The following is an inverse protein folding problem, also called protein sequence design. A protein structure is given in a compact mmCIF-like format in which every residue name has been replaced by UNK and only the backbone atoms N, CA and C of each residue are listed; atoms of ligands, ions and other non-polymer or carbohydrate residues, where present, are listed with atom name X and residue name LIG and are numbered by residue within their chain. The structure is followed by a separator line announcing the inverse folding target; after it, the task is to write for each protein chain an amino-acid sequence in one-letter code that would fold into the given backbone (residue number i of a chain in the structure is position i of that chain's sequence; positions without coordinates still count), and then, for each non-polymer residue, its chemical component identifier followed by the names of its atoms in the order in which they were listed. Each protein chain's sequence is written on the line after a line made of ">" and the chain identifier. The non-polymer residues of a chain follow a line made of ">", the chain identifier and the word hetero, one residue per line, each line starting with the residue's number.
data_IF_132352863934
#
_entry.id   IF_132352863934
#
_cell.length_a   1.000
_cell.length_b   1.000
_cell.length_c   1.000
_cell.angle_alpha   90.00
_cell.angle_beta   90.00
_cell.angle_gamma   90.00
#
_symmetry.space_group_name_H-M   'P 1'
#
loop_
_entity.id
_entity.type
_entity.pdbx_description
1 polymer ?
#
# COMPACT_ATOMS: atom_id res chain seq x y z
N UNK A 1 -27.70 65.81 -15.09
CA UNK A 1 -28.77 65.08 -14.18
C UNK A 1 -28.62 64.09 -13.30
N UNK A 2 -29.04 64.37 -11.91
CA UNK A 2 -30.01 64.09 -11.26
C UNK A 2 -30.28 62.44 -11.22
N UNK A 3 -30.68 61.66 -10.27
CA UNK A 3 -30.33 62.15 -8.69
C UNK A 3 -31.43 60.97 -8.08
N UNK A 4 -31.34 60.07 -7.18
CA UNK A 4 -31.85 59.57 -6.21
C UNK A 4 -33.06 58.52 -6.32
N UNK A 5 -33.35 57.57 -5.50
CA UNK A 5 -32.99 56.52 -4.23
C UNK A 5 -33.80 55.33 -4.29
N UNK A 6 -33.52 54.32 -3.61
CA UNK A 6 -34.34 54.07 -1.93
C UNK A 6 -33.36 53.10 -1.95
N UNK A 7 -32.25 52.61 -0.44
CA UNK A 7 -33.00 52.55 0.72
C UNK A 7 -33.47 51.21 1.02
N UNK A 8 -33.63 50.33 1.77
CA UNK A 8 -32.61 50.68 3.35
C UNK A 8 -31.67 49.15 3.82
N UNK A 9 -31.00 48.99 4.21
CA UNK A 9 -30.69 49.53 5.92
C UNK A 9 -30.07 48.41 6.69
N UNK A 10 -28.78 48.52 6.74
CA UNK A 10 -28.15 47.94 8.22
C UNK A 10 -28.19 47.02 8.43
N UNK A 11 -26.94 45.98 9.36
CA UNK A 11 -25.76 46.36 9.64
C UNK A 11 -24.48 45.54 9.03
N UNK A 12 -23.82 45.45 9.79
CA UNK A 12 -21.94 45.15 10.07
C UNK A 12 -22.17 44.59 11.54
N UNK A 13 -21.56 43.42 11.22
CA UNK A 13 -20.81 43.25 12.81
C UNK A 13 -19.40 42.22 11.68
N UNK A 14 -18.17 43.10 11.76
CA UNK A 14 -16.42 42.43 11.58
C UNK A 14 -16.21 41.74 12.43
N UNK A 15 -15.46 40.85 12.54
CA UNK A 15 -13.71 40.50 12.89
C UNK A 15 -14.39 39.17 14.21
N UNK A 16 -13.76 38.31 14.51
CA UNK A 16 -11.83 37.93 14.15
C UNK A 16 -11.52 36.45 14.42
N UNK A 17 -10.54 35.94 14.17
CA UNK A 17 -10.07 34.74 14.54
C UNK A 17 -9.06 34.73 15.32
N UNK A 18 -8.86 34.22 16.21
CA UNK A 18 -8.20 34.17 17.11
C UNK A 18 -7.52 32.59 17.70
N UNK A 19 -6.54 31.95 17.62
CA UNK A 19 -5.94 30.58 17.59
C UNK A 19 -5.39 30.56 19.09
N UNK A 20 -5.25 29.42 19.92
CA UNK A 20 -4.47 28.63 20.59
C UNK A 20 -4.42 28.73 21.90
N UNK A 21 -4.75 27.72 22.98
CA UNK A 21 -4.06 27.44 23.75
C UNK A 21 -4.24 26.10 24.45
N UNK A 22 -3.85 25.15 24.82
CA UNK A 22 -3.94 23.72 25.94
C UNK A 22 -4.41 24.41 27.22
N UNK A 23 -5.67 23.67 27.90
CA UNK A 23 -5.33 23.60 29.31
C UNK A 23 -6.14 22.32 29.79
N UNK A 24 -5.98 20.93 30.22
CA UNK A 24 -6.10 20.37 31.19
C UNK A 24 -7.66 19.89 31.56
N UNK A 25 -8.33 19.10 31.30
CA UNK A 25 -9.08 18.49 32.66
C UNK A 25 -10.44 19.15 33.34
N UNK A 26 -11.24 18.37 34.02
CA UNK A 26 -12.49 18.51 34.28
C UNK A 26 -13.48 18.49 35.39
N UNK A 27 -14.39 19.32 35.51
CA UNK A 27 -15.54 19.36 36.06
C UNK A 27 -16.61 19.41 35.81
N UNK A 28 -17.79 18.39 35.98
CA UNK A 28 -18.65 17.64 35.82
C UNK A 28 -20.04 19.37 36.92
N UNK A 29 -21.59 19.64 36.08
CA UNK A 29 -22.11 20.29 36.81
C UNK A 29 -23.07 19.12 37.26
N UNK A 30 -23.25 19.18 38.75
CA UNK A 30 -24.13 18.21 39.84
C UNK A 30 -25.56 18.96 39.49
N UNK A 31 -26.47 18.30 38.51
CA UNK A 31 -27.84 18.88 38.51
C UNK A 31 -28.49 17.87 39.92
N UNK A 32 -29.33 18.95 40.51
CA UNK A 32 -30.20 18.10 41.79
C UNK A 32 -31.21 17.30 40.99
N UNK A 33 -31.51 16.40 42.03
CA UNK A 33 -33.07 15.40 41.83
C UNK A 33 -33.97 15.72 42.33
N UNK A 34 -35.21 15.89 41.93
CA UNK A 34 -36.41 16.16 42.43
C UNK A 34 -36.89 15.58 43.20
N UNK A 35 -37.23 15.68 43.96
CA UNK A 35 -38.33 15.40 45.53
C UNK A 35 -39.70 14.52 44.89
N UNK A 36 -39.88 13.50 45.67
CA UNK A 36 -41.27 12.88 45.07
C UNK A 36 -42.12 12.36 46.16
N UNK A 37 -43.32 13.06 46.03
CA UNK A 37 -44.41 13.49 47.21
C UNK A 37 -44.43 11.17 47.31
N UNK A 38 -45.55 11.56 48.53
CA UNK A 38 -45.86 10.29 49.01
C UNK A 38 -47.27 9.32 48.65
N UNK A 39 -47.70 9.28 47.28
CA UNK A 39 -48.85 9.08 47.29
C UNK A 39 -48.78 7.96 46.13
N UNK A 40 -47.45 7.62 45.34
CA UNK A 40 -47.24 6.88 44.07
C UNK A 40 -45.91 5.86 44.42
N UNK A 41 -45.85 5.05 45.87
CA UNK A 41 -44.97 4.24 45.85
C UNK A 41 -45.38 2.83 45.41
N UNK A 42 -45.74 2.68 44.47
CA UNK A 42 -46.03 1.28 43.53
C UNK A 42 -45.68 0.88 42.70
N UNK A 43 -45.50 1.80 41.82
CA UNK A 43 -45.23 2.30 40.31
C UNK A 43 -44.10 2.69 39.41
N UNK A 44 -43.09 2.98 40.20
CA UNK A 44 -41.46 3.23 39.58
C UNK A 44 -40.91 2.03 39.73
N UNK A 45 -40.50 1.48 38.59
CA UNK A 45 -39.62 0.34 38.11
C UNK A 45 -38.41 1.28 38.57
N UNK A 46 -37.50 0.66 39.51
CA UNK A 46 -35.80 1.61 39.67
C UNK A 46 -35.25 0.90 38.03
N UNK A 47 -34.84 1.99 37.28
CA UNK A 47 -34.26 1.76 36.29
C UNK A 47 -33.19 1.49 36.79
N UNK A 48 -32.46 0.07 36.19
CA UNK A 48 -30.87 -0.05 36.41
C UNK A 48 -30.10 0.92 36.15
N UNK A 49 -29.42 1.30 36.97
CA UNK A 49 -28.22 2.49 36.19
C UNK A 49 -27.32 1.70 35.51
N UNK A 50 -26.98 1.92 34.58
CA UNK A 50 -25.92 1.33 33.49
C UNK A 50 -25.00 2.06 34.66
N UNK A 51 -24.17 1.24 35.59
CA UNK A 51 -22.63 1.69 35.84
C UNK A 51 -21.32 2.67 34.52
N UNK A 52 -21.57 3.28 34.21
CA UNK A 52 -20.35 3.06 33.58
C UNK A 52 -18.98 2.83 34.15
N UNK A 53 -19.15 0.87 34.11
CA UNK A 53 -18.00 0.42 34.41
C UNK A 53 -16.40 1.57 33.73
N UNK A 54 -15.69 1.98 34.80
CA UNK A 54 -14.67 2.80 33.99
C UNK A 54 -13.87 1.97 33.67
N UNK A 55 -13.78 0.81 32.52
CA UNK A 55 -12.87 0.25 32.17
C UNK A 55 -11.73 1.28 31.80
N UNK A 56 -11.11 1.23 32.82
CA UNK A 56 -9.45 1.57 32.63
C UNK A 56 -8.94 0.75 31.98
N UNK A 57 -8.95 0.31 30.61
CA UNK A 57 -7.75 -0.63 30.08
C UNK A 57 -6.84 -0.53 30.55
N UNK A 58 -6.51 -1.73 31.35
CA UNK A 58 -4.94 -2.07 32.20
C UNK A 58 -3.82 -1.39 30.91
N UNK A 59 -3.42 -0.86 31.67
CA UNK A 59 -2.16 -0.46 30.28
C UNK A 59 -1.11 -1.26 29.88
N UNK A 60 -1.30 -2.52 30.76
CA UNK A 60 -0.94 -3.66 29.65
C UNK A 60 -1.93 -4.43 28.60
N UNK A 61 -3.23 -4.13 28.49
CA UNK A 61 -3.60 -4.86 27.35
C UNK A 61 -3.53 -3.58 26.24
N UNK A 62 -3.30 -2.32 26.68
CA UNK A 62 -2.74 -1.34 25.19
C UNK A 62 -1.31 -1.68 25.02
N UNK A 63 -0.65 -1.73 25.94
CA UNK A 63 0.94 -2.24 25.65
C UNK A 63 0.68 -3.42 24.76
N UNK A 64 0.27 -4.47 24.97
CA UNK A 64 0.09 -5.72 23.95
C UNK A 64 -0.82 -5.45 22.86
N UNK A 65 -1.59 -4.41 22.31
CA UNK A 65 -2.21 -4.37 21.50
C UNK A 65 -1.11 -3.59 20.23
N UNK A 66 -0.12 -2.73 21.07
CA UNK A 66 0.85 -1.93 20.28
C UNK A 66 1.80 -2.65 20.02
N UNK A 67 2.17 -4.14 20.65
CA UNK A 67 3.27 -4.34 20.65
C UNK A 67 2.37 -6.00 19.38
N UNK A 68 1.15 -5.83 19.45
CA UNK A 68 0.81 -7.18 18.17
C UNK A 68 0.73 -5.90 17.08
N UNK A 69 0.06 -4.76 16.66
CA UNK A 69 0.14 -3.77 15.86
C UNK A 69 1.58 -3.66 15.35
N UNK A 70 2.52 -3.37 15.87
CA UNK A 70 4.18 -3.49 15.61
C UNK A 70 4.59 -4.40 14.95
N UNK A 71 4.47 -5.58 15.77
CA UNK A 71 4.75 -6.72 15.35
C UNK A 71 4.36 -7.33 13.59
N UNK A 72 2.51 -6.97 13.30
CA UNK A 72 2.35 -6.76 12.19
C UNK A 72 3.06 -5.88 11.12
N UNK A 73 3.81 -4.85 12.10
CA UNK A 73 4.24 -4.00 10.62
C UNK A 73 5.50 -4.80 10.18
N UNK A 74 6.22 -5.66 11.25
CA UNK A 74 7.65 -6.63 10.75
C UNK A 74 7.05 -7.32 10.18
N UNK A 75 6.87 -7.21 8.62
CA UNK A 75 6.24 -8.07 7.30
C UNK A 75 8.22 -7.77 6.79
N UNK A 76 9.02 -8.87 7.66
CA UNK A 76 10.59 -8.65 7.02
C UNK A 76 9.73 -9.92 5.62
N UNK A 77 9.88 -8.95 4.64
CA UNK A 77 9.63 -9.97 3.30
C UNK A 77 10.76 -10.83 3.10
N UNK A 78 10.32 -12.29 3.32
CA UNK A 78 10.92 -13.47 3.23
C UNK A 78 11.33 -13.57 1.66
N UNK A 79 12.63 -12.88 1.68
CA UNK A 79 13.29 -13.35 0.09
C UNK A 79 13.23 -14.68 -0.27
N UNK A 80 12.28 -14.87 -1.49
CA UNK A 80 12.02 -16.32 -2.08
C UNK A 80 12.65 -16.18 -3.64
N UNK A 81 13.23 -17.59 -3.61
CA UNK A 81 13.95 -18.03 -4.87
C UNK A 81 12.90 -18.99 -5.59
N UNK A 82 12.18 -18.50 -6.43
CA UNK A 82 10.97 -19.50 -6.94
C UNK A 82 11.74 -20.97 -8.06
N UNK A 83 10.98 -21.99 -7.80
CA UNK A 83 11.80 -23.10 -9.09
C UNK A 83 10.94 -22.57 -9.95
N UNK A 84 11.52 -23.42 -11.22
CA UNK A 84 10.56 -23.23 -12.68
C UNK A 84 9.27 -23.07 -12.74
N UNK A 85 9.02 -24.01 -12.67
CA UNK A 85 7.57 -24.48 -12.43
C UNK A 85 6.42 -23.93 -11.79
N UNK A 86 7.04 -23.44 -10.48
CA UNK A 86 6.42 -22.93 -9.79
C UNK A 86 6.21 -21.36 -9.87
N UNK A 87 7.03 -20.76 -10.65
CA UNK A 87 7.05 -19.46 -11.48
C UNK A 87 6.42 -19.16 -12.60
N UNK A 88 6.41 -20.69 -13.13
CA UNK A 88 5.40 -20.98 -14.39
C UNK A 88 4.17 -20.46 -13.92
N UNK A 89 3.43 -21.40 -12.79
CA UNK A 89 2.17 -21.17 -12.59
C UNK A 89 1.92 -19.50 -11.86
N UNK A 90 2.89 -18.99 -11.08
CA UNK A 90 2.47 -18.00 -10.15
C UNK A 90 2.38 -17.17 -11.15
N UNK A 91 2.95 -16.57 -12.51
CA UNK A 91 2.74 -16.03 -14.06
C UNK A 91 1.89 -16.24 -14.11
N UNK A 92 1.36 -17.82 -14.52
CA UNK A 92 0.32 -18.12 -15.01
C UNK A 92 -0.87 -17.50 -14.71
N UNK A 93 -1.31 -17.31 -13.58
CA UNK A 93 -2.22 -16.60 -12.46
C UNK A 93 -2.37 -15.27 -12.70
N UNK A 94 -0.92 -14.92 -12.84
CA UNK A 94 -1.12 -12.91 -13.97
C UNK A 94 -1.33 -13.11 -14.85
N UNK A 95 -2.05 -14.20 -15.32
CA UNK A 95 -2.10 -13.96 -17.26
C UNK A 95 -0.94 -13.48 -17.98
N UNK A 96 0.33 -14.01 -17.66
CA UNK A 96 1.46 -13.99 -18.65
C UNK A 96 1.57 -14.50 -20.12
N UNK A 97 1.19 -16.04 -20.30
CA UNK A 97 1.10 -16.72 -21.02
C UNK A 97 0.48 -15.60 -22.12
N UNK A 98 0.92 -15.39 -23.23
CA UNK A 98 0.79 -14.81 -24.73
C UNK A 98 0.60 -13.30 -24.36
N UNK A 99 0.79 -12.80 -23.15
CA UNK A 99 0.97 -11.15 -22.94
C UNK A 99 1.53 -10.93 -23.99
N UNK A 100 1.16 -9.97 -24.59
CA UNK A 100 1.95 -8.98 -25.87
C UNK A 100 2.28 -10.02 -26.87
N UNK A 101 2.14 -11.17 -27.07
CA UNK A 101 2.56 -12.11 -27.97
C UNK A 101 3.97 -12.98 -27.64
N UNK A 102 4.17 -12.81 -26.19
CA UNK A 102 5.53 -13.90 -25.66
C UNK A 102 4.60 -14.58 -24.55
N UNK A 103 5.39 -16.10 -24.45
CA UNK A 103 5.06 -17.41 -24.46
C UNK A 103 5.32 -16.87 -22.72
N UNK A 104 4.86 -17.81 -22.02
CA UNK A 104 5.40 -18.18 -20.48
C UNK A 104 6.49 -18.32 -20.80
N UNK A 105 6.95 -19.51 -21.50
CA UNK A 105 9.03 -19.69 -21.49
C UNK A 105 9.39 -18.33 -21.69
N UNK A 106 9.27 -17.35 -22.80
CA UNK A 106 9.49 -16.39 -22.44
C UNK A 106 10.46 -15.55 -21.46
N UNK A 107 9.16 -15.41 -20.19
CA UNK A 107 8.53 -14.67 -19.00
C UNK A 107 9.89 -15.32 -18.05
N UNK A 108 9.56 -16.90 -17.87
CA UNK A 108 10.22 -17.78 -17.32
C UNK A 108 12.06 -17.86 -17.71
N UNK A 109 12.11 -17.65 -19.08
CA UNK A 109 13.70 -17.05 -19.39
C UNK A 109 14.10 -16.42 -19.32
N UNK A 110 13.36 -15.02 -19.32
CA UNK A 110 13.69 -13.70 -18.72
C UNK A 110 14.44 -13.82 -17.51
N UNK A 111 13.34 -14.78 -16.43
CA UNK A 111 13.56 -14.33 -14.85
C UNK A 111 14.59 -15.40 -14.31
N UNK A 112 15.19 -15.88 -14.81
CA UNK A 112 16.17 -17.11 -15.14
C UNK A 112 17.58 -15.85 -15.00
N UNK A 113 17.47 -15.13 -16.08
CA UNK A 113 18.64 -14.79 -16.90
C UNK A 113 18.88 -13.47 -16.01
N UNK A 114 17.97 -12.80 -15.61
CA UNK A 114 18.23 -11.64 -15.03
C UNK A 114 18.17 -11.69 -13.50
N UNK A 115 17.85 -12.72 -12.94
CA UNK A 115 17.68 -13.34 -11.38
C UNK A 115 18.28 -14.30 -10.78
N UNK A 116 17.99 -15.47 -11.23
CA UNK A 116 18.18 -17.08 -11.06
C UNK A 116 16.67 -17.31 -10.32
N UNK A 117 16.00 -16.39 -10.72
CA UNK A 117 14.21 -16.57 -9.92
C UNK A 117 14.25 -15.94 -8.56
N UNK A 118 14.86 -15.66 -8.17
CA UNK A 118 15.16 -14.69 -6.97
C UNK A 118 14.38 -13.37 -6.49
N UNK A 119 13.25 -13.25 -5.74
CA UNK A 119 12.66 -12.17 -6.07
C UNK A 119 13.40 -10.92 -5.09
N UNK A 120 14.36 -11.12 -4.11
CA UNK A 120 15.04 -10.51 -3.91
C UNK A 120 16.66 -9.64 -4.18
N UNK A 121 16.79 -10.57 -5.68
CA UNK A 121 17.91 -10.05 -5.92
C UNK A 121 17.68 -8.60 -6.43
N UNK A 122 18.54 -7.98 -5.97
CA UNK A 122 18.98 -6.27 -6.02
C UNK A 122 20.86 -6.47 -6.49
N UNK A 123 20.74 -5.84 -8.29
CA UNK A 123 22.24 -5.18 -8.49
C UNK A 123 22.49 -3.48 -8.73
N UNK A 124 23.74 -3.41 -8.36
CA UNK A 124 23.89 -1.52 -8.40
C UNK A 124 24.59 -1.90 -9.63
N UNK A 125 24.27 -0.48 -10.43
CA UNK A 125 24.84 0.31 -11.55
C UNK A 125 25.83 1.36 -11.13
N UNK A 126 27.01 1.46 -12.02
CA UNK A 126 27.87 2.53 -11.58
C UNK A 126 27.39 3.52 -11.76
N UNK A 127 26.13 4.29 -11.23
CA UNK A 127 25.67 5.94 -11.40
C UNK A 127 24.69 5.15 -10.35
N UNK A 128 24.84 4.83 -9.26
CA UNK A 128 24.15 4.60 -8.23
C UNK A 128 23.01 3.98 -8.60
N UNK A 129 22.05 4.01 -9.55
CA UNK A 129 20.93 3.61 -9.80
C UNK A 129 20.85 1.49 -9.62
N UNK A 130 19.52 0.79 -9.27
CA UNK A 130 19.49 -0.40 -9.03
C UNK A 130 18.68 -0.99 -9.85
N UNK A 131 18.93 -2.02 -10.26
CA UNK A 131 18.31 -3.01 -10.99
C UNK A 131 17.32 -4.38 -9.64
N UNK A 132 16.21 -4.34 -9.63
CA UNK A 132 15.28 -5.00 -8.74
C UNK A 132 14.51 -5.92 -8.91
N UNK A 133 14.88 -7.03 -8.08
CA UNK A 133 13.38 -8.03 -8.16
C UNK A 133 13.77 -9.03 -9.39
N UNK A 134 13.29 -10.26 -9.11
CA UNK A 134 13.03 -10.98 -10.18
C UNK A 134 13.37 -10.81 -11.72
N UNK A 135 12.66 -9.74 -12.16
CA UNK A 135 13.18 -9.43 -13.68
C UNK A 135 14.00 -7.89 -13.32
N UNK A 136 14.96 -7.42 -12.35
CA UNK A 136 15.64 -6.85 -12.57
C UNK A 136 15.25 -5.06 -13.17
N UNK A 137 14.45 -4.89 -12.57
CA UNK A 137 13.24 -3.61 -13.25
C UNK A 137 14.44 -2.43 -12.70
N UNK A 138 14.95 -0.98 -13.28
CA UNK A 138 15.84 -0.60 -13.18
C UNK A 138 15.08 0.76 -12.71
N UNK A 139 15.59 1.33 -11.22
CA UNK A 139 15.34 2.64 -10.79
C UNK A 139 15.70 3.75 -11.53
N UNK A 140 15.82 3.53 -12.86
CA UNK A 140 16.30 4.97 -13.75
C UNK A 140 15.30 5.62 -13.82
N UNK A 141 14.10 4.48 -14.43
CA UNK A 141 13.36 5.15 -15.11
C UNK A 141 11.79 4.38 -14.43
N UNK A 142 11.90 3.44 -13.67
CA UNK A 142 10.58 2.17 -14.01
C UNK A 142 9.63 2.61 -12.48
N UNK A 143 10.59 2.52 -11.62
CA UNK A 143 10.59 2.57 -9.67
C UNK A 143 11.39 3.95 -9.61
N UNK A 144 10.91 4.23 -8.28
CA UNK A 144 11.70 5.20 -7.41
C UNK A 144 12.48 4.73 -5.84
N UNK A 145 13.79 5.31 -6.06
CA UNK A 145 14.12 5.15 -4.51
C UNK A 145 13.97 6.22 -3.55
N UNK A 146 13.83 6.15 -2.27
CA UNK A 146 13.55 7.51 -0.97
C UNK A 146 14.17 8.76 -1.62
N UNK A 147 15.59 8.73 -2.22
CA UNK A 147 16.67 9.99 -1.92
C UNK A 147 16.39 10.27 -3.61
N UNK A 148 15.99 9.78 -4.56
CA UNK A 148 15.93 9.88 -5.95
C UNK A 148 15.04 10.84 -6.87
N UNK A 149 15.40 11.83 -7.41
CA UNK A 149 13.90 12.56 -8.32
C UNK A 149 14.14 11.91 -9.35
N UNK A 150 13.70 10.84 -9.92
CA UNK A 150 13.63 10.36 -11.31
C UNK A 150 12.39 9.77 -11.62
N UNK A 151 12.39 9.76 -13.21
CA UNK A 151 10.83 9.37 -13.82
C UNK A 151 10.30 7.78 -12.84
N UNK A 152 9.14 7.67 -12.60
CA UNK A 152 8.81 6.45 -11.76
C UNK A 152 7.63 6.12 -12.37
N UNK A 153 7.47 5.33 -13.77
CA UNK A 153 6.62 4.98 -15.20
C UNK A 153 5.81 3.85 -13.87
N UNK A 154 6.52 3.09 -13.14
CA UNK A 154 5.60 2.08 -12.54
C UNK A 154 4.55 2.86 -11.05
N UNK A 155 4.73 3.89 -10.96
CA UNK A 155 4.35 4.52 -9.78
C UNK A 155 4.64 3.84 -8.20
N UNK A 156 5.72 3.13 -8.53
CA UNK A 156 5.85 2.61 -7.22
C UNK A 156 7.32 2.32 -6.59
N UNK A 157 7.87 2.32 -5.26
CA UNK A 157 8.85 2.08 -4.86
C UNK A 157 9.83 0.57 -5.17
N UNK A 158 11.24 0.48 -5.42
CA UNK A 158 11.94 -0.36 -6.07
C UNK A 158 12.17 -1.06 -5.09
N UNK A 159 11.75 -0.89 -3.50
CA UNK A 159 11.50 -1.99 -2.42
C UNK A 159 10.07 -2.83 -2.71
N UNK A 160 9.45 -2.51 -3.20
CA UNK A 160 7.71 -3.06 -3.39
C UNK A 160 7.96 -4.45 -4.43
N UNK A 161 9.35 -4.40 -5.73
CA UNK A 161 9.61 -5.45 -6.17
C UNK A 161 10.29 -6.21 -5.61
N UNK A 162 10.91 -6.35 -4.58
CA UNK A 162 11.47 -7.17 -3.80
C UNK A 162 10.62 -8.26 -3.22
N UNK A 163 9.32 -8.17 -3.21
CA UNK A 163 8.48 -8.52 -2.53
C UNK A 163 8.16 -10.25 -3.25
N UNK A 164 8.27 -11.40 -2.15
CA UNK A 164 7.92 -12.88 -2.64
C UNK A 164 6.43 -12.77 -3.23
N UNK A 165 5.21 -12.17 -3.09
CA UNK A 165 4.15 -12.00 -3.65
C UNK A 165 5.18 -11.42 -5.20
N UNK A 166 4.51 -11.84 -6.31
CA UNK A 166 4.76 -11.01 -7.54
C UNK A 166 3.94 -10.18 -8.22
N UNK A 167 3.26 -9.98 -7.08
CA UNK A 167 1.68 -8.93 -8.00
C UNK A 167 2.54 -7.41 -8.46
N UNK A 168 3.19 -6.82 -7.43
CA UNK A 168 3.31 -5.41 -8.19
C UNK A 168 4.80 -5.33 -9.43
N UNK A 169 5.57 -6.49 -9.18
CA UNK A 169 6.75 -7.00 -10.28
C UNK A 169 6.01 -7.18 -11.21
N UNK A 170 5.20 -8.22 -11.58
CA UNK A 170 3.70 -8.77 -12.73
C UNK A 170 3.46 -7.36 -13.02
N UNK A 171 3.22 -6.14 -12.81
CA UNK A 171 2.19 -5.32 -13.06
C UNK A 171 3.09 -4.19 -13.70
N UNK A 172 4.14 -3.90 -13.16
CA UNK A 172 5.53 -3.25 -13.68
C UNK A 172 6.11 -4.16 -14.99
N UNK A 173 6.26 -5.23 -14.87
CA UNK A 173 6.83 -6.07 -16.22
C UNK A 173 5.90 -6.07 -17.53
N UNK A 174 5.04 -5.66 -17.29
CA UNK A 174 3.70 -5.76 -18.03
C UNK A 174 3.75 -4.31 -18.70
N UNK A 175 3.86 -3.24 -18.05
CA UNK A 175 3.65 -2.16 -18.68
C UNK A 175 5.33 -1.79 -19.69
N UNK A 176 6.42 -2.60 -19.04
CA UNK A 176 7.46 -2.31 -19.90
C UNK A 176 6.89 -3.10 -21.03
N UNK A 177 6.93 -3.95 -20.91
CA UNK A 177 6.38 -5.06 -21.93
C UNK A 177 4.98 -4.37 -23.20
N UNK A 178 4.70 -3.20 -22.73
CA UNK A 178 3.77 -2.56 -23.41
C UNK A 178 4.69 -1.32 -24.43
N UNK A 179 6.16 -1.34 -23.67
CA UNK A 179 7.12 -0.57 -24.50
C UNK A 179 6.85 -0.86 -26.05
N UNK A 180 7.68 0.15 -27.64
CA UNK A 180 7.61 -0.39 -28.53
C UNK A 180 8.53 -1.69 -28.50
N UNK A 181 9.81 -1.52 -27.39
CA UNK A 181 10.59 -2.87 -27.51
C UNK A 181 10.25 -3.91 -26.91
N UNK A 182 9.04 -4.19 -26.29
CA UNK A 182 8.72 -5.30 -25.48
C UNK A 182 9.66 -5.92 -24.63
N UNK A 183 9.66 -7.16 -24.43
CA UNK A 183 11.00 -7.86 -23.77
C UNK A 183 12.54 -7.49 -24.04
N UNK A 184 12.69 -6.93 -25.39
CA UNK A 184 13.75 -6.84 -25.98
C UNK A 184 14.17 -5.75 -24.91
N UNK A 185 13.86 -5.02 -24.09
CA UNK A 185 13.74 -3.86 -22.82
C UNK A 185 14.87 -4.45 -21.88
N UNK A 186 15.10 -5.54 -21.94
CA UNK A 186 16.06 -6.89 -20.93
C UNK A 186 17.01 -7.24 -21.77
N UNK A 187 18.07 -6.71 -21.36
CA UNK A 187 19.43 -7.15 -22.07
C UNK A 187 19.44 -8.71 -22.31
N UNK A 188 19.30 -9.17 -20.88
CA UNK A 188 19.10 -10.44 -20.44
C UNK A 188 18.43 -11.33 -21.20
N UNK A 189 17.21 -10.47 -21.70
CA UNK A 189 16.17 -11.78 -22.62
C UNK A 189 16.81 -11.68 -23.92
N UNK A 190 17.43 -10.84 -24.53
CA UNK A 190 17.50 -10.64 -26.20
C UNK A 190 18.53 -11.50 -26.15
N UNK A 191 19.88 -11.25 -25.13
CA UNK A 191 21.03 -12.78 -25.41
C UNK A 191 20.85 -14.01 -25.04
N UNK A 192 19.58 -13.85 -24.04
CA UNK A 192 19.54 -15.57 -23.59
C UNK A 192 18.67 -16.19 -24.14
N UNK A 193 17.47 -15.56 -24.43
CA UNK A 193 15.90 -16.06 -24.65
C UNK A 193 15.61 -15.91 -26.13
N UNK A 194 15.53 -14.52 -26.63
CA UNK A 194 15.27 -13.80 -28.27
C UNK A 194 15.74 -15.28 -29.21
N UNK A 195 14.49 -15.69 -29.89
CA UNK A 195 14.95 -15.98 -31.33
C UNK A 195 15.22 -17.55 -30.96
N UNK A 196 15.22 -18.33 -30.02
CA UNK A 196 15.54 -19.36 -29.70
C UNK A 196 14.14 -20.61 -29.16
N UNK A 197 14.52 -22.00 -29.28
CA UNK A 197 13.82 -22.73 -28.84
C UNK A 197 13.18 -22.78 -26.96
N UNK A 198 12.40 -22.22 -26.50
CA UNK A 198 12.09 -21.88 -25.42
C UNK A 198 11.61 -22.92 -24.63
N UNK A 199 10.97 -24.15 -25.49
CA UNK A 199 9.94 -25.33 -25.12
C UNK A 199 10.30 -25.42 -22.96
N UNK A 200 11.97 -25.99 -23.19
CA UNK A 200 12.55 -26.56 -21.92
C UNK A 200 12.29 -25.63 -20.29
N UNK A 201 12.09 -24.41 -21.13
CA UNK A 201 11.19 -23.73 -19.86
C UNK A 201 10.14 -23.64 -18.96
N UNK A 202 8.92 -24.43 -19.62
CA UNK A 202 8.33 -25.02 -18.98
C UNK A 202 7.59 -26.55 -19.07
N UNK A 203 8.49 -26.94 -20.26
CA UNK A 203 8.28 -28.39 -20.42
C UNK A 203 8.41 -29.30 -18.93
N UNK A 204 7.35 -30.47 -18.34
CA UNK A 204 7.01 -31.29 -17.40
C UNK A 204 6.00 -30.25 -16.52
N UNK A 205 5.74 -28.62 -16.66
CA UNK A 205 5.07 -28.00 -15.93
C UNK A 205 3.58 -28.06 -16.37
N UNK A 206 3.10 -28.60 -14.59
CA UNK A 206 1.38 -28.23 -15.12
C UNK A 206 0.76 -26.80 -15.25
N UNK A 207 0.51 -26.22 -16.27
CA UNK A 207 0.17 -24.99 -16.57
C UNK A 207 -1.60 -25.13 -17.15
#
# INVERSE_FOLDING_TARGET
>A
GKRLLQGDGLERVVGTQESFSTTSGPCLSAISKPSCKPAWQGLCMEGRSWDPRRQLCPPGIMLLAFATLLSCLLTSGQAKVYSRCELARALQDFGMEGYRGYSMADWVCLAYFTSGFNTAAVDHEADGSTNNGIFQISSRKWCKNLSTDVPNWCQMYCSDLLNPNLKDTVICAMKIAQQPQGLASWEAWRRHCQGKDLKDWVDGCDL
#
